data_IF_503296732835
#
_entry.id   IF_503296732835
#
_cell.length_a   1.000
_cell.length_b   1.000
_cell.length_c   1.000
_cell.angle_alpha   90.00
_cell.angle_beta   90.00
_cell.angle_gamma   90.00
#
_symmetry.space_group_name_H-M   'P 1'
#
loop_
_entity.id
_entity.type
_entity.pdbx_description
1 polymer ?
#
# COMPACT_ATOMS: atom_id res chain seq x y z
N UNK A 1 -25.29 1.85 -26.29
CA UNK A 1 -26.14 1.43 -25.25
C UNK A 1 -24.99 1.49 -24.31
N UNK A 2 -24.90 2.15 -23.43
CA UNK A 2 -23.71 2.95 -22.56
C UNK A 2 -23.74 1.94 -21.70
N UNK A 3 -23.02 0.64 -20.99
CA UNK A 3 -22.62 -0.13 -20.16
C UNK A 3 -22.62 0.60 -18.94
N UNK A 4 -23.75 0.88 -18.18
CA UNK A 4 -23.86 1.28 -16.60
C UNK A 4 -22.85 0.79 -15.82
N UNK A 5 -21.21 1.62 -16.55
CA UNK A 5 -20.13 1.20 -15.34
C UNK A 5 -19.74 1.27 -14.86
N UNK A 6 -20.02 0.68 -13.14
CA UNK A 6 -20.08 0.96 -12.31
C UNK A 6 -18.99 1.42 -11.67
N UNK A 7 -18.60 2.21 -10.28
CA UNK A 7 -17.43 2.61 -9.76
C UNK A 7 -16.82 1.55 -9.53
N UNK A 8 -15.63 1.26 -9.45
CA UNK A 8 -14.72 -0.27 -8.84
C UNK A 8 -13.34 0.29 -8.53
N UNK A 9 -13.05 -0.01 -7.44
CA UNK A 9 -11.59 0.02 -6.92
C UNK A 9 -11.20 -1.27 -6.38
N UNK A 10 -9.84 -1.51 -6.72
CA UNK A 10 -8.71 -2.70 -6.35
C UNK A 10 -7.63 -1.64 -6.01
N UNK A 11 -7.48 -2.68 -4.54
CA UNK A 11 -6.31 -1.97 -4.11
C UNK A 11 -5.37 -3.03 -4.01
N UNK A 12 -4.23 -3.03 -4.68
CA UNK A 12 -3.09 -4.54 -4.80
C UNK A 12 -2.06 -3.82 -3.60
N UNK A 13 -2.19 -4.35 -2.44
CA UNK A 13 -1.43 -4.39 -1.29
C UNK A 13 0.10 -5.10 -1.48
N UNK A 14 1.42 -4.60 -2.10
CA UNK A 14 2.46 -5.53 -2.31
C UNK A 14 3.41 -4.97 -0.61
N UNK A 15 3.77 -6.45 -0.10
CA UNK A 15 4.45 -6.73 1.05
C UNK A 15 6.10 -6.64 0.68
N UNK A 16 7.05 -5.10 0.66
CA UNK A 16 8.33 -5.20 0.97
C UNK A 16 8.91 -5.29 2.05
N UNK A 17 7.99 -5.57 3.04
CA UNK A 17 8.90 -5.93 3.95
C UNK A 17 9.16 -7.47 4.23
N UNK A 18 10.34 -7.58 4.87
CA UNK A 18 11.65 -8.62 4.72
C UNK A 18 11.27 -9.72 6.29
N UNK A 19 10.63 -9.56 6.78
CA UNK A 19 10.43 -10.23 8.13
C UNK A 19 8.93 -10.58 8.32
N UNK A 20 8.03 -9.87 7.82
CA UNK A 20 6.56 -9.59 8.69
C UNK A 20 5.54 -9.54 7.35
N UNK A 21 4.42 -10.33 7.83
CA UNK A 21 3.40 -10.18 6.91
C UNK A 21 2.77 -8.64 6.97
N UNK A 22 1.56 -8.19 6.11
CA UNK A 22 1.12 -7.52 6.36
C UNK A 22 -0.12 -8.14 6.73
N UNK A 23 -0.99 -7.41 8.12
CA UNK A 23 -2.48 -7.67 8.16
C UNK A 23 -3.32 -6.40 7.96
N UNK A 24 -4.34 -6.67 6.98
CA UNK A 24 -5.72 -5.53 6.75
C UNK A 24 -6.50 -5.98 8.42
N UNK A 25 -6.67 -4.51 8.84
CA UNK A 25 -7.42 -4.22 10.36
C UNK A 25 -8.64 -3.58 10.06
N UNK A 26 -9.50 -3.27 11.00
CA UNK A 26 -10.78 -2.29 10.92
C UNK A 26 -11.57 -1.46 9.53
N UNK A 27 -11.09 -2.73 9.04
CA UNK A 27 -11.94 -2.44 7.40
C UNK A 27 -13.69 -1.68 7.65
N UNK A 28 -13.53 -0.39 7.29
CA UNK A 28 -15.01 0.32 7.38
C UNK A 28 -15.78 0.69 6.01
N UNK A 29 -16.79 0.07 5.95
CA UNK A 29 -17.33 0.21 4.13
C UNK A 29 -18.34 1.17 4.42
N UNK A 30 -18.33 2.72 4.11
CA UNK A 30 -19.24 3.31 3.89
C UNK A 30 -20.04 3.01 2.54
N UNK A 31 -19.69 3.14 1.50
CA UNK A 31 -20.51 2.55 0.20
C UNK A 31 -19.93 1.80 -0.37
N UNK A 32 -20.54 1.04 -1.54
CA UNK A 32 -20.32 -0.24 -2.21
C UNK A 32 -20.00 -1.37 -1.26
N UNK A 33 -19.28 -2.53 -1.69
CA UNK A 33 -18.89 -3.91 -1.44
C UNK A 33 -18.25 -4.68 -1.93
N UNK A 34 -17.36 -4.59 -0.95
CA UNK A 34 -16.14 -5.88 -0.98
C UNK A 34 -16.31 -7.11 -1.54
N UNK A 35 -15.41 -7.40 -2.46
CA UNK A 35 -16.05 -8.55 -3.27
C UNK A 35 -14.19 -9.34 -3.25
N UNK A 36 -14.38 -10.69 -4.01
CA UNK A 36 -13.42 -11.09 -4.66
C UNK A 36 -13.59 -11.73 -5.73
N UNK A 37 -12.38 -11.58 -6.30
CA UNK A 37 -12.87 -11.87 -8.13
C UNK A 37 -11.88 -13.14 -8.37
N UNK A 38 -12.03 -14.29 -8.05
CA UNK A 38 -11.57 -15.63 -8.19
C UNK A 38 -11.91 -16.07 -9.35
N UNK A 39 -12.35 -17.50 -9.21
CA UNK A 39 -13.11 -18.42 -10.63
C UNK A 39 -14.70 -17.97 -10.07
N UNK A 40 -14.93 -17.99 -8.78
CA UNK A 40 -16.64 -17.23 -8.80
C UNK A 40 -16.25 -15.87 -7.74
N UNK A 41 -17.54 -14.67 -8.83
CA UNK A 41 -17.70 -13.60 -8.15
C UNK A 41 -18.18 -13.98 -6.14
N UNK A 42 -17.74 -14.14 -5.26
CA UNK A 42 -18.40 -13.52 -4.33
C UNK A 42 -17.97 -12.55 -3.42
N UNK A 43 -19.23 -12.13 -3.31
CA UNK A 43 -19.38 -10.72 -1.72
C UNK A 43 -18.88 -11.16 -0.63
N UNK A 44 -17.76 -10.27 -0.35
CA UNK A 44 -17.33 -10.24 1.18
C UNK A 44 -17.92 -9.66 2.43
N UNK A 45 -17.83 -10.02 3.15
CA UNK A 45 -18.39 -8.95 4.84
C UNK A 45 -16.94 -8.07 4.87
N UNK A 46 -16.83 -7.17 5.76
CA UNK A 46 -15.68 -6.30 6.25
C UNK A 46 -14.83 -7.44 7.27
N UNK A 47 -16.16 -8.14 7.63
CA UNK A 47 -14.90 -8.93 9.07
C UNK A 47 -14.02 -10.26 7.77
N UNK A 48 -14.59 -10.65 6.46
CA UNK A 48 -13.56 -11.03 6.24
C UNK A 48 -12.28 -10.68 5.56
N UNK A 49 -12.89 -9.46 5.07
CA UNK A 49 -11.31 -8.30 4.30
C UNK A 49 -10.65 -8.22 5.82
N UNK A 50 -10.93 -8.36 6.83
CA UNK A 50 -9.71 -7.90 8.09
C UNK A 50 -9.18 -9.60 8.22
N UNK A 51 -9.51 -10.35 7.37
CA UNK A 51 -8.95 -11.79 7.87
C UNK A 51 -7.70 -11.64 6.66
N UNK A 52 -7.79 -10.61 5.94
CA UNK A 52 -6.37 -10.67 4.41
C UNK A 52 -5.03 -10.50 5.18
N UNK A 53 -4.50 -11.45 4.93
CA UNK A 53 -2.58 -11.15 5.50
C UNK A 53 -1.75 -11.56 3.72
N UNK A 54 -1.47 -10.57 3.61
CA UNK A 54 -0.05 -10.23 2.98
C UNK A 54 0.80 -10.91 3.17
N UNK A 55 1.71 -11.85 2.17
CA UNK A 55 2.48 -12.54 2.74
C UNK A 55 4.14 -11.95 2.76
N UNK A 56 5.14 -11.96 3.27
CA UNK A 56 6.14 -11.61 3.19
C UNK A 56 6.39 -11.38 1.72
N UNK A 57 7.10 -10.43 1.19
CA UNK A 57 7.75 -10.76 -0.70
C UNK A 57 6.27 -10.70 -1.52
N UNK A 58 5.06 -10.86 -1.04
CA UNK A 58 4.03 -10.83 -1.50
C UNK A 58 3.04 -9.99 -1.91
N UNK A 59 2.21 -10.52 -2.54
CA UNK A 59 0.42 -9.14 -2.83
C UNK A 59 -0.68 -9.96 -2.57
N UNK A 60 -1.82 -9.20 -2.52
CA UNK A 60 -2.93 -9.48 -2.30
C UNK A 60 -4.09 -8.43 -2.76
N UNK A 61 -4.67 -8.47 -3.37
CA UNK A 61 -6.09 -7.69 -3.90
C UNK A 61 -7.38 -7.40 -3.05
N UNK A 62 -7.54 -6.30 -2.79
CA UNK A 62 -9.14 -6.51 -2.44
C UNK A 62 -9.76 -5.20 -3.04
N UNK A 63 -10.87 -6.01 -3.97
CA UNK A 63 -11.74 -5.31 -4.40
C UNK A 63 -13.03 -4.64 -3.87
N UNK A 64 -13.98 -4.16 -4.06
CA UNK A 64 -14.83 -2.73 -3.95
C UNK A 64 -15.66 -2.26 -5.32
N UNK A 65 -16.98 -2.95 -5.43
CA UNK A 65 -17.95 -2.08 -6.61
C UNK A 65 -19.15 -1.41 -6.11
N UNK A 66 -19.29 -0.46 -6.31
CA UNK A 66 -20.51 0.10 -6.47
C UNK A 66 -21.42 -0.36 -6.66
N UNK A 67 -22.54 0.28 -7.14
CA UNK A 67 -24.15 0.15 -7.93
C UNK A 67 -24.61 0.84 -8.70
N UNK A 68 -25.13 0.60 -10.12
CA UNK A 68 -25.49 1.12 -10.69
C UNK A 68 -27.01 1.04 -10.57
N UNK A 69 -27.80 0.23 -9.94
CA UNK A 69 -29.07 0.23 -9.45
C UNK A 69 -29.46 1.18 -8.56
N UNK A 70 -28.25 1.24 -7.38
CA UNK A 70 -28.27 2.33 -6.35
C UNK A 70 -27.95 3.59 -6.47
N UNK A 71 -27.17 3.90 -7.69
CA UNK A 71 -26.11 4.90 -8.02
C UNK A 71 -25.50 5.19 -6.99
N UNK A 72 -24.45 3.70 -6.39
CA UNK A 72 -23.43 4.14 -5.61
C UNK A 72 -22.22 4.05 -6.19
N UNK A 73 -21.44 4.95 -5.08
CA UNK A 73 -19.82 4.81 -5.57
C UNK A 73 -18.89 3.61 -4.82
N UNK A 74 -17.90 4.11 -4.41
CA UNK A 74 -17.13 3.06 -3.15
C UNK A 74 -16.26 4.19 -2.40
N UNK A 75 -16.90 4.11 -1.23
CA UNK A 75 -15.82 4.44 -0.15
C UNK A 75 -15.40 4.34 1.04
N UNK A 76 -14.70 4.36 1.74
CA UNK A 76 -13.97 3.23 2.93
C UNK A 76 -12.93 3.82 3.48
N UNK A 77 -12.47 2.90 4.70
CA UNK A 77 -10.70 2.81 4.78
C UNK A 77 -10.71 1.33 5.36
N UNK A 78 -9.81 1.21 5.33
CA UNK A 78 -8.65 0.46 6.53
C UNK A 78 -7.64 0.64 6.70
N UNK A 79 -7.27 -0.33 7.69
CA UNK A 79 -6.07 -0.35 8.32
C UNK A 79 -4.73 -1.03 8.11
N UNK A 80 -3.51 -0.83 7.39
CA UNK A 80 -2.59 -1.35 7.32
C UNK A 80 -1.82 -1.66 8.37
N UNK A 81 -1.48 -2.98 8.95
CA UNK A 81 -0.79 -3.06 10.37
C UNK A 81 0.60 -4.93 10.03
N UNK A 82 1.50 -4.39 11.01
CA UNK A 82 2.34 -5.35 11.14
C UNK A 82 2.09 -6.28 12.46
N UNK A 83 1.95 -7.30 12.93
CA UNK A 83 1.58 -8.22 14.00
C UNK A 83 2.90 -7.26 15.06
N UNK A 84 3.83 -7.42 14.91
CA UNK A 84 4.49 -7.22 16.27
C UNK A 84 4.95 -5.73 16.73
N UNK A 85 4.77 -4.56 15.60
CA UNK A 85 4.97 -3.62 15.45
C UNK A 85 3.82 -2.31 15.17
N UNK A 86 2.39 -2.72 15.41
CA UNK A 86 1.66 -2.28 15.31
C UNK A 86 1.15 -1.64 13.79
N UNK A 87 0.24 -0.40 13.67
CA UNK A 87 -0.39 0.13 12.62
C UNK A 87 1.08 0.69 11.53
N UNK A 88 0.90 0.39 10.86
CA UNK A 88 1.64 1.30 9.04
C UNK A 88 1.57 2.53 8.84
N UNK A 89 0.06 2.35 8.40
CA UNK A 89 -0.81 3.00 7.78
C UNK A 89 -2.62 3.17 8.11
N UNK A 90 -2.95 4.33 7.50
CA UNK A 90 -4.44 3.86 7.25
C UNK A 90 -4.52 4.18 6.03
N UNK A 91 -5.56 3.39 4.68
CA UNK A 91 -6.16 3.87 3.68
C UNK A 91 -7.13 3.99 3.51
N UNK A 92 -7.73 5.50 2.93
CA UNK A 92 -9.08 5.75 3.01
C UNK A 92 -8.91 5.84 1.05
N UNK A 93 -10.42 5.85 0.74
CA UNK A 93 -10.65 5.91 -0.70
C UNK A 93 -12.41 6.50 -0.22
N UNK A 94 -12.91 7.17 -1.60
CA UNK A 94 -13.82 7.97 -1.96
C UNK A 94 -13.93 7.33 -3.79
N UNK A 95 -14.61 6.67 -4.52
CA UNK A 95 -14.71 6.74 -5.79
C UNK A 95 -16.37 7.04 -5.73
N UNK A 96 -17.18 8.58 -6.04
CA UNK A 96 -18.73 8.77 -5.94
C UNK A 96 -19.14 7.97 -7.45
N UNK A 97 -20.01 7.82 -7.44
CA UNK A 97 -20.85 7.50 -8.62
C UNK A 97 -20.83 7.97 -9.59
N UNK A 98 -20.93 9.67 -9.58
CA UNK A 98 -20.75 10.59 -10.82
C UNK A 98 -18.99 10.16 -11.75
N UNK A 99 -17.98 9.44 -11.06
CA UNK A 99 -16.71 9.07 -10.95
C UNK A 99 -16.27 10.37 -11.62
N UNK A 100 -16.38 11.49 -10.40
CA UNK A 100 -15.51 12.44 -11.07
C UNK A 100 -15.37 13.45 -9.41
N UNK A 101 -13.52 13.79 -9.03
CA UNK A 101 -13.43 13.72 -7.58
C UNK A 101 -13.29 12.29 -7.11
N UNK A 102 -12.96 11.75 -7.60
CA UNK A 102 -11.97 10.33 -6.86
C UNK A 102 -10.78 10.61 -6.16
N UNK A 103 -10.47 10.18 -5.08
CA UNK A 103 -10.16 9.98 -4.09
C UNK A 103 -9.26 8.89 -3.87
N UNK A 104 -7.84 8.83 -2.99
CA UNK A 104 -7.11 7.68 -2.27
C UNK A 104 -5.95 8.47 -1.33
N UNK A 105 -6.27 8.58 -0.56
CA UNK A 105 -5.33 9.05 0.76
C UNK A 105 -4.45 7.79 1.94
N UNK A 106 -3.22 8.10 1.67
CA UNK A 106 -2.70 7.52 2.92
C UNK A 106 -2.57 8.22 4.47
N UNK A 107 -2.79 8.33 5.13
CA UNK A 107 -3.33 8.46 6.47
C UNK A 107 -2.55 7.88 7.79
N UNK A 108 -2.60 8.36 8.93
CA UNK A 108 -1.60 8.02 9.71
C UNK A 108 -0.53 6.83 9.55
N UNK A 109 0.61 7.27 8.70
CA UNK A 109 1.49 6.72 8.45
C UNK A 109 2.57 6.76 9.67
N UNK A 110 3.11 5.70 9.94
CA UNK A 110 4.29 5.74 10.96
C UNK A 110 5.33 5.70 9.81
N UNK A 111 5.82 6.80 9.98
CA UNK A 111 6.83 7.33 8.68
C UNK A 111 8.19 7.38 9.11
N UNK A 112 8.57 6.96 10.53
CA UNK A 112 9.70 6.88 11.16
C UNK A 112 10.32 5.55 10.68
N UNK A 113 9.25 4.36 10.72
CA UNK A 113 9.85 3.01 10.24
C UNK A 113 9.26 2.50 8.64
N UNK A 114 8.15 3.04 8.36
CA UNK A 114 7.58 2.78 6.83
C UNK A 114 7.42 3.90 5.94
N UNK A 115 7.68 3.53 4.21
CA UNK A 115 7.81 4.19 3.41
C UNK A 115 6.37 3.37 2.72
N UNK A 116 5.63 4.12 2.55
CA UNK A 116 4.34 3.96 1.74
C UNK A 116 4.23 4.58 0.09
N UNK A 117 4.73 3.97 -1.16
CA UNK A 117 4.26 4.43 -2.53
C UNK A 117 2.53 3.89 -2.81
N UNK A 118 1.63 4.82 -3.32
CA UNK A 118 0.63 4.55 -3.95
C UNK A 118 0.76 4.72 -5.54
N UNK A 119 0.33 4.22 -6.32
CA UNK A 119 0.33 4.57 -8.21
C UNK A 119 -0.78 5.77 -8.57
N UNK A 120 -0.27 6.60 -9.47
CA UNK A 120 -0.91 7.81 -9.90
C UNK A 120 -2.32 7.30 -9.52
N UNK A 121 -3.54 8.14 -9.50
CA UNK A 121 -5.18 8.19 -8.80
C UNK A 121 -5.30 9.06 -10.14
N UNK A 122 -6.63 8.64 -11.08
CA UNK A 122 -7.04 9.59 -11.70
C UNK A 122 -8.35 10.04 -11.22
N UNK A 123 -8.41 11.32 -11.47
CA UNK A 123 -9.53 12.23 -10.68
C UNK A 123 -10.82 12.35 -11.35
N UNK A 124 -10.87 11.66 -12.52
CA UNK A 124 -12.02 11.39 -13.23
C UNK A 124 -12.00 9.75 -13.68
N UNK A 125 -13.75 9.31 -13.68
CA UNK A 125 -13.42 7.53 -14.28
C UNK A 125 -13.62 6.63 -12.69
N UNK A 126 -13.42 5.78 -13.55
CA UNK A 126 -13.36 4.36 -12.39
C UNK A 126 -12.15 4.45 -11.53
N UNK A 127 -12.50 4.54 -9.98
CA UNK A 127 -10.69 4.47 -9.17
C UNK A 127 -9.76 3.42 -9.66
N UNK A 128 -10.27 1.92 -10.09
CA UNK A 128 -9.37 1.23 -10.53
C UNK A 128 -8.45 0.22 -10.07
N UNK A 129 -7.24 0.36 -10.41
CA UNK A 129 -6.48 -0.89 -9.63
C UNK A 129 -5.61 0.26 -8.98
N UNK A 130 -5.49 0.45 -8.28
CA UNK A 130 -4.06 0.91 -7.37
C UNK A 130 -3.15 0.72 -6.35
N UNK A 131 -2.19 0.61 -6.79
CA UNK A 131 -0.77 -0.21 -5.89
C UNK A 131 -0.26 0.91 -4.89
N UNK A 132 -0.54 0.08 -3.77
CA UNK A 132 -0.11 0.48 -2.58
C UNK A 132 0.92 -0.15 -2.41
N UNK A 133 2.29 0.32 -2.29
CA UNK A 133 3.91 -0.59 -1.85
C UNK A 133 4.03 -0.04 -0.37
N UNK A 134 4.21 -1.61 0.29
CA UNK A 134 4.94 -0.80 1.78
C UNK A 134 6.32 -1.36 1.62
N UNK A 135 7.13 -0.56 2.16
CA UNK A 135 8.50 -0.90 2.49
C UNK A 135 9.14 -0.23 3.67
N UNK A 136 9.52 -0.88 4.72
CA UNK A 136 10.54 -0.39 5.74
C UNK A 136 11.60 0.47 5.29
N UNK A 137 11.26 1.89 5.94
CA UNK A 137 12.75 2.59 6.13
C UNK A 137 13.78 1.70 6.57
N UNK A 138 14.87 1.93 5.52
CA UNK A 138 16.23 0.84 6.27
C UNK A 138 16.46 2.48 6.36
N UNK A 139 17.05 2.28 8.45
CA UNK A 139 18.25 2.92 8.62
C UNK A 139 19.34 2.44 7.93
N UNK A 140 20.25 3.03 7.03
CA UNK A 140 21.20 3.28 6.61
C UNK A 140 22.24 3.24 7.90
N UNK A 141 22.49 1.70 8.68
CA UNK A 141 22.99 1.63 9.29
C UNK A 141 24.50 1.78 9.22
N UNK A 142 24.50 2.66 9.66
CA UNK A 142 25.93 3.35 9.30
C UNK A 142 26.76 2.10 10.42
N UNK A 143 27.63 1.10 9.75
CA UNK A 143 28.03 0.07 9.92
C UNK A 143 29.58 0.38 10.65
N UNK A 144 28.92 0.07 12.41
CA UNK A 144 30.45 0.64 13.18
C UNK A 144 31.54 0.06 12.19
N UNK A 145 32.28 0.78 12.08
CA UNK A 145 33.60 0.23 10.69
C UNK A 145 34.74 -0.17 12.24
N UNK A 146 34.31 -1.24 12.30
CA UNK A 146 35.05 -2.17 13.52
C UNK A 146 36.58 -2.13 11.91
N UNK A 147 37.65 -1.67 12.58
CA UNK A 147 38.95 -1.43 12.06
C UNK A 147 39.37 -0.93 10.68
N UNK A 148 38.52 0.57 10.70
CA UNK A 148 40.12 1.54 10.05
C UNK A 148 40.26 2.98 10.91
N UNK A 149 41.21 2.88 11.58
CA UNK A 149 41.57 4.17 11.98
C UNK A 149 42.28 4.73 10.40
N UNK A 150 40.39 5.93 10.02
CA UNK A 150 40.60 6.64 9.17
C UNK A 150 41.78 7.85 10.27
N UNK A 151 42.16 8.26 10.08
CA UNK A 151 43.46 9.42 10.24
C UNK A 151 43.07 10.70 8.82
N UNK A 152 42.02 11.58 9.01
CA UNK A 152 41.66 12.47 8.13
C UNK A 152 43.03 12.83 8.12
N UNK A 153 44.15 13.16 7.17
CA UNK A 153 44.74 14.01 6.70
C UNK A 153 44.42 14.58 5.46
N UNK A 154 44.22 16.07 5.40
CA UNK A 154 44.24 16.63 4.20
C UNK A 154 45.18 17.14 3.42
N UNK A 155 45.25 16.42 2.18
CA UNK A 155 46.13 16.81 1.51
C UNK A 155 45.91 16.38 -0.38
N UNK A 156 45.65 17.67 -1.16
CA UNK A 156 45.46 17.55 -2.69
C UNK A 156 45.78 15.97 -3.06
N UNK A 157 45.79 15.83 -4.47
CA UNK A 157 46.42 15.53 -5.75
C UNK A 157 46.81 14.11 -5.26
N UNK A 158 46.98 13.31 -5.85
CA UNK A 158 47.27 12.25 -6.74
C UNK A 158 46.32 10.86 -6.35
N UNK A 159 46.20 10.34 -7.83
CA UNK A 159 46.03 8.84 -7.76
C UNK A 159 46.58 7.96 -6.95
N UNK A 160 46.52 6.41 -6.31
CA UNK A 160 46.44 4.99 -6.37
C UNK A 160 45.94 3.93 -6.39
N UNK A 161 46.24 3.10 -6.93
CA UNK A 161 45.48 2.08 -6.46
C UNK A 161 45.34 1.23 -5.32
N UNK A 162 44.13 0.52 -4.88
CA UNK A 162 43.60 -0.47 -4.26
C UNK A 162 43.93 -1.91 -4.46
N UNK A 163 45.21 -2.80 -4.29
CA UNK A 163 45.59 -4.01 -4.17
C UNK A 163 44.91 -4.77 -3.06
N UNK A 164 44.23 -6.06 -3.19
CA UNK A 164 43.25 -6.56 -2.27
C UNK A 164 44.58 -7.44 -1.47
N UNK A 165 44.36 -7.67 -0.08
CA UNK A 165 44.61 -8.76 1.11
C UNK A 165 43.41 -9.24 1.87
#
# INVERSE_FOLDING_TARGET
>A
MEHDVTQHLSIIVLNNLQESDIVIKNTIIISGQPYKDDEKLELLSPEEVDKTVVPRGGKRTISFCGSATFRLGVEGKLDLHCDAQGRIASLYWNGPWTRIGNQFDVTNLNSEKYLITVSPIHGSGTLGDISVNVARIGHCFQRPNRNKRCTFSVCGSLATFCSNQ
#
